data_IF_998156074091
#
_entry.id   IF_998156074091
#
_cell.length_a   1.000
_cell.length_b   1.000
_cell.length_c   1.000
_cell.angle_alpha   90.00
_cell.angle_beta   90.00
_cell.angle_gamma   90.00
#
_symmetry.space_group_name_H-M   'P 1'
#
loop_
_entity.id
_entity.type
_entity.pdbx_description
1 polymer ?
#
# COMPACT_ATOMS: atom_id res chain seq x y z
N UNK A 1 7.17 2.43 -3.67
CA UNK A 1 6.03 1.42 -3.78
C UNK A 1 7.00 0.83 -2.74
N UNK A 2 8.29 0.50 -2.95
CA UNK A 2 9.01 0.00 -1.41
C UNK A 2 9.61 1.10 -0.39
N UNK A 3 9.32 2.41 -0.54
CA UNK A 3 10.10 3.42 0.08
C UNK A 3 8.21 3.38 1.06
N UNK A 4 6.92 2.87 0.89
CA UNK A 4 5.67 3.36 2.08
C UNK A 4 5.94 2.40 2.60
N UNK A 5 6.22 0.53 2.17
CA UNK A 5 6.14 -0.38 3.21
C UNK A 5 7.78 -0.12 4.33
N UNK A 6 8.51 0.84 3.80
CA UNK A 6 9.81 0.89 4.85
C UNK A 6 9.51 1.77 5.74
N UNK A 7 8.65 2.82 5.36
CA UNK A 7 8.46 4.04 6.15
C UNK A 7 7.43 3.29 7.36
N UNK A 8 6.90 2.36 6.68
CA UNK A 8 5.74 1.67 7.93
C UNK A 8 6.31 0.74 8.76
N UNK A 9 7.35 0.56 8.36
CA UNK A 9 8.41 -0.04 9.55
C UNK A 9 9.50 0.46 10.66
N UNK A 10 9.87 1.67 9.92
CA UNK A 10 10.62 2.56 10.34
C UNK A 10 10.35 3.09 11.48
N UNK A 11 9.02 4.01 11.25
CA UNK A 11 8.68 4.48 12.68
C UNK A 11 7.85 3.74 13.44
N UNK A 12 7.91 2.17 13.44
CA UNK A 12 7.48 1.56 14.64
C UNK A 12 9.10 1.17 15.66
N UNK A 13 9.94 1.37 14.53
CA UNK A 13 11.71 0.87 15.30
C UNK A 13 12.18 2.18 15.89
N UNK A 14 11.92 2.99 15.60
CA UNK A 14 11.89 4.67 16.26
C UNK A 14 11.42 4.74 16.90
N UNK A 15 9.87 4.64 17.30
CA UNK A 15 9.46 4.72 18.92
C UNK A 15 9.73 3.41 19.61
N UNK A 16 10.57 2.48 19.20
CA UNK A 16 10.98 1.39 20.03
C UNK A 16 12.16 2.08 21.26
N UNK A 17 13.07 3.00 20.46
CA UNK A 17 14.36 3.49 21.05
C UNK A 17 13.95 4.72 22.20
N UNK A 18 12.68 5.17 22.31
CA UNK A 18 12.41 6.75 23.41
C UNK A 18 11.79 6.04 24.80
N UNK A 19 11.63 4.80 25.20
CA UNK A 19 11.34 4.64 26.44
C UNK A 19 12.36 4.06 27.68
N UNK A 20 12.89 5.10 28.27
CA UNK A 20 13.14 5.08 29.67
C UNK A 20 12.82 6.00 30.29
N UNK A 21 11.94 5.64 31.27
CA UNK A 21 11.26 6.18 32.66
C UNK A 21 10.05 5.72 33.16
N UNK A 22 10.83 4.76 34.26
CA UNK A 22 10.02 4.62 35.80
C UNK A 22 8.67 3.41 35.78
N UNK A 23 9.59 2.16 36.08
CA UNK A 23 8.85 0.48 35.82
C UNK A 23 7.30 0.42 36.26
N UNK A 24 6.88 0.93 37.08
CA UNK A 24 5.04 1.12 37.31
C UNK A 24 4.28 1.64 36.51
N UNK A 25 4.17 2.80 35.73
CA UNK A 25 3.20 3.71 35.28
C UNK A 25 3.29 3.39 33.41
N UNK A 26 5.11 3.38 33.08
CA UNK A 26 4.83 3.33 31.36
C UNK A 26 3.89 1.95 30.98
N UNK A 27 4.14 0.97 31.69
CA UNK A 27 3.84 -0.20 30.88
C UNK A 27 2.06 0.41 30.53
N UNK A 28 1.54 1.11 31.30
CA UNK A 28 0.20 0.69 30.94
C UNK A 28 0.24 2.22 29.99
N UNK A 29 0.97 3.45 30.12
CA UNK A 29 1.33 4.38 29.45
C UNK A 29 1.44 3.50 27.65
N UNK A 30 2.40 3.11 27.56
CA UNK A 30 2.70 2.54 26.82
C UNK A 30 1.68 1.61 25.88
N UNK A 31 0.87 0.79 26.71
CA UNK A 31 -0.11 0.04 25.98
C UNK A 31 -1.03 0.59 25.38
N UNK A 32 -1.62 1.93 26.17
CA UNK A 32 -2.80 3.20 25.86
C UNK A 32 -2.10 3.89 24.21
N UNK A 33 -1.00 4.20 24.67
CA UNK A 33 -0.65 5.04 23.54
C UNK A 33 -0.16 4.55 22.06
N UNK A 34 0.62 3.45 22.54
CA UNK A 34 1.48 2.57 21.10
C UNK A 34 0.13 1.51 20.31
N UNK A 35 -1.22 1.56 21.49
CA UNK A 35 -2.06 0.50 21.05
C UNK A 35 -2.70 1.47 20.10
N UNK A 36 -2.63 2.64 20.15
CA UNK A 36 -3.84 3.67 19.60
C UNK A 36 -3.12 3.86 18.55
N UNK A 37 -1.94 4.21 18.84
CA UNK A 37 -0.75 4.50 17.73
C UNK A 37 -0.58 3.46 16.50
N UNK A 38 -0.64 2.15 16.68
CA UNK A 38 -0.33 1.17 15.58
C UNK A 38 -2.06 1.14 15.14
N UNK A 39 -3.22 1.31 15.97
CA UNK A 39 -4.46 1.04 15.29
C UNK A 39 -4.36 2.48 14.21
N UNK A 40 -3.97 3.36 14.27
CA UNK A 40 -4.52 4.96 13.44
C UNK A 40 -3.57 4.67 12.48
N UNK A 41 -1.87 4.09 12.44
CA UNK A 41 -1.45 4.17 10.93
C UNK A 41 -1.62 3.14 10.47
N UNK A 42 -2.52 1.69 11.11
CA UNK A 42 -2.60 0.71 9.95
C UNK A 42 -3.91 1.07 9.40
N UNK A 43 -4.64 1.87 9.99
CA UNK A 43 -6.18 2.19 8.94
C UNK A 43 -5.10 3.79 7.93
N UNK A 44 -4.64 4.29 8.21
CA UNK A 44 -4.32 5.23 7.25
C UNK A 44 -3.32 4.42 6.01
N UNK A 45 -2.71 3.21 6.70
CA UNK A 45 -1.96 2.29 5.41
C UNK A 45 -2.58 1.86 5.13
N UNK A 46 -3.42 0.92 5.09
CA UNK A 46 -4.49 0.13 4.56
C UNK A 46 -5.39 1.74 3.54
N UNK A 47 -6.05 2.53 4.07
CA UNK A 47 -6.25 3.63 2.85
C UNK A 47 -5.23 3.87 1.92
N UNK A 48 -4.44 4.51 2.12
CA UNK A 48 -3.25 4.78 1.08
C UNK A 48 -3.15 3.48 0.08
N UNK A 49 -2.81 2.25 0.21
CA UNK A 49 -2.52 1.31 -0.57
C UNK A 49 -3.48 1.12 -1.89
N UNK A 50 -4.78 1.54 -1.23
CA UNK A 50 -6.44 1.35 -1.79
C UNK A 50 -5.97 2.57 -2.94
N UNK A 51 -5.83 3.66 -2.80
CA UNK A 51 -5.49 4.98 -3.85
C UNK A 51 -4.29 4.69 -4.48
N UNK A 52 -3.19 4.72 -3.99
CA UNK A 52 -2.38 4.05 -5.32
C UNK A 52 -2.55 3.04 -6.18
N UNK A 53 -3.48 1.76 -5.71
CA UNK A 53 -3.64 0.59 -6.25
C UNK A 53 -4.77 1.41 -7.63
N UNK A 54 -5.71 2.11 -7.35
CA UNK A 54 -6.38 2.67 -7.98
C UNK A 54 -5.96 3.40 -9.14
N UNK A 55 -4.78 5.00 -8.36
CA UNK A 55 -3.98 5.73 -9.21
C UNK A 55 -3.21 4.68 -10.58
N UNK A 56 -2.60 3.90 -10.38
CA UNK A 56 -1.34 3.17 -11.02
C UNK A 56 -2.39 2.44 -11.88
N UNK A 57 -3.97 1.52 -11.89
CA UNK A 57 -4.83 1.06 -12.54
C UNK A 57 -4.80 2.28 -13.67
N UNK A 58 -5.29 2.96 -13.69
CA UNK A 58 -5.97 4.44 -14.26
C UNK A 58 -4.79 4.90 -15.18
N UNK A 59 -4.04 5.10 -14.28
CA UNK A 59 -2.81 5.75 -15.02
C UNK A 59 -2.09 4.56 -16.37
N UNK A 60 -2.02 3.53 -16.26
CA UNK A 60 -1.80 2.25 -16.99
C UNK A 60 -2.99 2.35 -17.89
N UNK A 61 -4.35 2.52 -17.77
CA UNK A 61 -5.20 2.46 -19.00
C UNK A 61 -5.20 4.00 -19.59
N UNK A 62 -4.67 5.26 -19.44
CA UNK A 62 -4.23 6.16 -20.18
C UNK A 62 -3.28 6.24 -21.30
N UNK A 63 -2.32 5.09 -20.69
CA UNK A 63 -1.09 4.96 -21.12
C UNK A 63 -1.10 3.93 -22.77
N UNK A 64 -2.01 3.00 -22.26
CA UNK A 64 -2.37 2.03 -23.25
C UNK A 64 -3.34 2.66 -24.43
N UNK A 65 -4.32 3.56 -23.96
CA UNK A 65 -5.42 4.57 -24.82
C UNK A 65 -4.22 5.46 -25.67
N UNK A 66 -3.07 5.96 -25.08
CA UNK A 66 -1.81 6.53 -25.32
C UNK A 66 -1.23 5.87 -27.22
N UNK A 67 -1.05 4.92 -26.82
CA UNK A 67 -0.33 3.40 -27.14
C UNK A 67 -1.53 3.31 -28.26
N UNK A 68 -2.31 3.25 -28.55
CA UNK A 68 -3.53 2.95 -29.56
C UNK A 68 -3.73 3.57 -30.18
N UNK A 69 -3.42 5.10 -29.82
CA UNK A 69 -3.77 6.12 -30.73
C UNK A 69 -2.45 6.29 -31.42
N UNK A 70 -1.35 6.62 -30.75
CA UNK A 70 0.11 6.14 -31.78
C UNK A 70 -0.01 5.09 -32.65
N UNK A 71 -0.63 4.19 -32.41
CA UNK A 71 -0.77 3.08 -33.67
C UNK A 71 0.58 1.91 -32.95
N UNK A 72 0.87 2.27 -32.19
CA UNK A 72 2.49 1.11 -31.72
C UNK A 72 1.68 -0.15 -30.75
N UNK A 73 0.02 -0.42 -30.93
CA UNK A 73 -0.40 -1.33 -30.14
C UNK A 73 -1.71 -1.07 -31.06
N UNK A 74 -1.83 -2.79 -31.21
CA UNK A 74 -3.63 -2.96 -31.58
C UNK A 74 -4.46 -2.63 -30.41
N UNK A 75 -5.62 -2.23 -30.77
CA UNK A 75 -6.98 -2.50 -29.74
C UNK A 75 -7.52 -3.67 -29.11
N UNK A 76 -7.00 -4.52 -29.86
CA UNK A 76 -6.99 -6.26 -29.10
C UNK A 76 -5.99 -6.56 -28.12
N UNK A 77 -4.92 -6.14 -28.49
CA UNK A 77 -3.80 -6.43 -27.33
C UNK A 77 -4.02 -5.34 -26.41
N UNK A 78 -4.52 -4.24 -26.37
CA UNK A 78 -4.67 -3.31 -25.20
C UNK A 78 -5.65 -3.65 -24.35
N UNK A 79 -6.72 -4.61 -25.04
CA UNK A 79 -7.71 -5.59 -24.24
C UNK A 79 -7.13 -6.05 -23.60
N UNK A 80 -6.62 -7.48 -24.10
CA UNK A 80 -6.01 -8.40 -23.83
C UNK A 80 -4.90 -8.40 -22.44
N UNK A 81 -4.43 -6.95 -22.67
CA UNK A 81 -3.39 -6.45 -21.39
C UNK A 81 -4.36 -6.25 -20.51
N UNK A 82 -5.39 -4.82 -20.53
CA UNK A 82 -6.67 -4.62 -19.56
C UNK A 82 -7.27 -6.34 -18.74
N UNK A 83 -7.34 -7.34 -19.76
CA UNK A 83 -8.11 -8.57 -19.28
C UNK A 83 -6.78 -9.59 -18.30
N UNK A 84 -5.58 -9.56 -18.44
CA UNK A 84 -4.51 -9.77 -17.80
C UNK A 84 -4.62 -9.64 -16.58
N UNK A 85 -4.54 -8.35 -16.60
CA UNK A 85 -4.41 -7.48 -15.00
C UNK A 85 -5.39 -7.67 -14.23
N UNK A 86 -6.52 -8.07 -15.03
CA UNK A 86 -7.76 -8.54 -13.53
C UNK A 86 -7.41 -10.10 -12.96
N UNK A 87 -7.14 -10.63 -13.81
CA UNK A 87 -6.81 -12.35 -13.69
C UNK A 87 -5.95 -12.54 -12.62
N UNK A 88 -5.01 -12.02 -11.96
CA UNK A 88 -3.51 -11.54 -11.06
C UNK A 88 -3.97 -11.87 -9.54
N UNK A 89 -5.62 -11.97 -9.07
CA UNK A 89 -5.75 -12.34 -7.89
C UNK A 89 -6.65 -13.08 -7.80
N UNK A 90 -6.78 -14.28 -8.68
CA UNK A 90 -7.92 -15.23 -8.39
C UNK A 90 -7.05 -16.53 -8.83
N UNK A 91 -6.32 -16.77 -7.66
CA UNK A 91 -5.17 -18.13 -7.90
C UNK A 91 -4.13 -18.65 -6.66
N UNK A 92 -4.94 -18.73 -5.46
CA UNK A 92 -4.64 -19.22 -4.58
C UNK A 92 -5.45 -19.34 -3.10
N UNK A 93 -6.24 -21.41 -3.75
CA UNK A 93 -6.91 -21.75 -2.90
C UNK A 93 -6.58 -23.41 -3.94
N UNK A 94 -5.64 -24.44 -3.89
CA UNK A 94 -5.73 -25.47 -4.03
C UNK A 94 -6.75 -25.54 -2.88
#
# INVERSE_FOLDING_TARGET
>A
MLDLMATCTSDFADLMHQLDLDDGKIIAVIAVVGGLFVAFSAIVCGTLKTVVSVRAREASRRELAAYVAEGSMTPDEAQRILESGRRCFTGRRA
#
